data_IF_935303284352
#
_entry.id   IF_935303284352
#
_cell.length_a   1.000
_cell.length_b   1.000
_cell.length_c   1.000
_cell.angle_alpha   90.00
_cell.angle_beta   90.00
_cell.angle_gamma   90.00
#
_symmetry.space_group_name_H-M   'P 1'
#
loop_
_entity.id
_entity.type
_entity.pdbx_description
1 polymer ?
#
# COMPACT_ATOMS: atom_id res chain seq x y z
N UNK A 1 -11.59 -22.54 -24.51
CA UNK A 1 -10.78 -22.49 -25.86
C UNK A 1 -9.45 -21.50 -26.58
N UNK A 2 -9.58 -20.44 -25.55
CA UNK A 2 -8.40 -19.26 -26.07
C UNK A 2 -6.95 -20.03 -26.00
N UNK A 3 -7.00 -20.43 -24.57
CA UNK A 3 -5.95 -21.43 -24.33
C UNK A 3 -5.18 -22.78 -24.99
N UNK A 4 -5.89 -22.83 -26.29
CA UNK A 4 -5.48 -24.10 -27.19
C UNK A 4 -5.66 -23.33 -28.37
N UNK A 5 -5.84 -22.04 -28.72
CA UNK A 5 -5.97 -21.30 -29.94
C UNK A 5 -4.56 -20.59 -29.75
N UNK A 6 -4.46 -19.89 -29.28
CA UNK A 6 -3.37 -18.85 -28.99
C UNK A 6 -1.86 -19.63 -29.42
N UNK A 7 -2.05 -20.95 -28.63
CA UNK A 7 -0.18 -21.82 -29.16
C UNK A 7 -0.31 -22.88 -30.51
N UNK A 8 -1.38 -22.69 -30.78
CA UNK A 8 -2.13 -23.06 -32.80
C UNK A 8 -1.69 -22.17 -33.41
N UNK A 9 -2.45 -21.10 -33.07
CA UNK A 9 -2.02 -19.79 -33.82
C UNK A 9 -0.53 -19.53 -33.36
N UNK A 10 0.33 -19.01 -32.81
CA UNK A 10 1.36 -18.93 -33.08
C UNK A 10 1.96 -19.93 -33.26
N UNK A 11 2.21 -21.29 -33.46
CA UNK A 11 2.94 -22.56 -34.20
C UNK A 11 2.71 -22.03 -35.69
N UNK A 12 1.39 -21.77 -35.85
CA UNK A 12 1.28 -21.41 -37.61
C UNK A 12 1.50 -20.24 -37.38
N UNK A 13 2.29 -19.09 -37.22
CA UNK A 13 2.39 -18.02 -37.52
C UNK A 13 1.46 -16.89 -38.24
N UNK A 14 0.25 -17.36 -37.76
CA UNK A 14 -1.31 -16.42 -37.47
C UNK A 14 -1.24 -15.59 -36.51
N UNK A 15 -0.25 -14.52 -36.96
CA UNK A 15 -0.21 -12.65 -36.68
C UNK A 15 -1.72 -12.73 -36.27
N UNK A 16 -2.65 -12.35 -37.24
CA UNK A 16 -3.82 -11.44 -36.88
C UNK A 16 -4.91 -12.25 -35.62
N UNK A 17 -4.42 -13.85 -35.72
CA UNK A 17 -5.11 -14.53 -34.63
C UNK A 17 -4.53 -14.29 -33.12
N UNK A 18 -3.58 -14.28 -33.40
CA UNK A 18 -2.74 -14.22 -32.19
C UNK A 18 -2.98 -13.02 -31.39
N UNK A 19 -3.15 -11.47 -32.66
CA UNK A 19 -3.39 -10.00 -31.94
C UNK A 19 -5.36 -10.28 -31.52
N UNK A 20 -5.45 -11.03 -32.29
CA UNK A 20 -7.08 -10.97 -31.45
C UNK A 20 -7.26 -11.71 -30.45
N UNK A 21 -6.73 -12.91 -30.01
CA UNK A 21 -6.47 -13.35 -29.29
C UNK A 21 -5.54 -12.72 -27.53
N UNK A 22 -4.85 -12.15 -27.93
CA UNK A 22 -4.24 -11.17 -27.09
C UNK A 22 -5.16 -9.99 -26.67
N UNK A 23 -5.74 -9.46 -27.55
CA UNK A 23 -6.88 -8.09 -27.08
C UNK A 23 -8.10 -8.83 -26.44
N UNK A 24 -8.21 -10.29 -26.36
CA UNK A 24 -9.50 -10.80 -25.50
C UNK A 24 -9.00 -11.36 -24.72
N UNK A 25 -7.66 -11.46 -24.15
CA UNK A 25 -7.02 -11.89 -23.00
C UNK A 25 -6.68 -10.97 -22.17
N UNK A 26 -6.09 -9.56 -22.94
CA UNK A 26 -6.67 -8.47 -22.00
C UNK A 26 -7.46 -7.74 -21.72
N UNK A 27 -8.79 -8.00 -22.05
CA UNK A 27 -10.57 -7.42 -21.32
C UNK A 27 -10.64 -8.09 -20.78
N UNK A 28 -10.17 -9.98 -20.47
CA UNK A 28 -10.12 -10.40 -19.31
C UNK A 28 -8.97 -10.75 -18.18
N UNK A 29 -8.32 -9.72 -17.76
CA UNK A 29 -7.59 -9.32 -17.17
C UNK A 29 -7.98 -9.57 -15.69
N UNK A 30 -7.92 -10.21 -14.82
CA UNK A 30 -8.34 -10.48 -13.34
C UNK A 30 -7.60 -10.76 -12.33
N UNK A 31 -7.66 -10.53 -11.32
CA UNK A 31 -6.57 -10.41 -10.02
C UNK A 31 -6.18 -12.24 -9.98
N UNK A 32 -7.30 -12.91 -9.95
CA UNK A 32 -6.83 -14.24 -9.94
C UNK A 32 -6.58 -15.33 -11.22
N UNK A 33 -6.33 -14.47 -12.61
CA UNK A 33 -6.08 -15.19 -13.80
C UNK A 33 -4.56 -14.52 -14.63
N UNK A 34 -3.99 -13.04 -13.60
CA UNK A 34 -3.61 -12.58 -14.58
C UNK A 34 -1.89 -12.84 -14.54
N UNK A 35 -1.59 -13.61 -12.80
CA UNK A 35 -0.21 -14.49 -13.23
C UNK A 35 -0.22 -15.86 -13.97
N UNK A 36 -1.37 -16.45 -14.40
CA UNK A 36 -1.56 -17.41 -15.50
C UNK A 36 -1.58 -16.83 -16.62
N UNK A 37 -2.12 -16.05 -17.00
CA UNK A 37 -1.78 -15.24 -18.51
C UNK A 37 -0.55 -14.43 -18.82
N UNK A 38 0.28 -14.33 -17.81
CA UNK A 38 1.81 -13.71 -17.72
C UNK A 38 3.24 -14.69 -18.22
N UNK A 39 2.55 -15.91 -16.84
CA UNK A 39 3.47 -17.17 -17.85
C UNK A 39 3.00 -17.81 -19.24
N UNK A 40 1.80 -18.12 -19.59
CA UNK A 40 1.19 -18.64 -20.45
C UNK A 40 1.58 -17.20 -21.69
N UNK A 41 1.58 -16.14 -21.78
CA UNK A 41 2.42 -14.73 -22.51
C UNK A 41 4.34 -15.46 -22.79
N UNK A 42 4.22 -15.48 -21.65
CA UNK A 42 5.82 -15.64 -21.49
C UNK A 42 6.12 -17.08 -22.30
N UNK A 43 5.50 -17.98 -22.17
CA UNK A 43 5.90 -19.26 -22.97
C UNK A 43 5.40 -19.71 -24.37
N UNK A 44 4.67 -18.46 -24.89
CA UNK A 44 3.96 -18.58 -26.23
C UNK A 44 4.68 -16.94 -26.83
N UNK A 45 6.04 -16.14 -26.18
CA UNK A 45 6.51 -15.41 -27.47
C UNK A 45 5.81 -13.75 -26.68
N UNK A 46 3.99 -13.56 -26.72
CA UNK A 46 3.37 -12.68 -26.57
C UNK A 46 3.77 -11.46 -25.93
N UNK A 47 4.94 -10.87 -25.90
CA UNK A 47 5.54 -9.99 -25.27
C UNK A 47 4.49 -8.40 -24.71
N UNK A 48 3.84 -7.83 -25.63
CA UNK A 48 2.78 -7.02 -25.09
C UNK A 48 1.98 -7.31 -24.30
N UNK A 49 1.42 -8.53 -24.34
CA UNK A 49 0.14 -8.98 -23.20
C UNK A 49 1.23 -9.32 -22.08
N UNK A 50 2.38 -9.95 -22.34
CA UNK A 50 3.02 -10.03 -20.82
C UNK A 50 3.22 -8.66 -20.34
N UNK A 51 3.86 -7.47 -21.05
CA UNK A 51 3.89 -6.40 -20.49
C UNK A 51 2.58 -5.44 -19.79
N UNK A 52 1.48 -5.72 -20.45
CA UNK A 52 0.26 -5.55 -19.67
C UNK A 52 -0.36 -6.16 -18.79
N UNK A 53 0.06 -7.43 -18.54
CA UNK A 53 -0.12 -8.34 -17.03
C UNK A 53 0.83 -8.58 -16.40
N UNK A 54 1.56 -7.89 -16.51
CA UNK A 54 3.19 -7.62 -15.58
C UNK A 54 2.03 -5.83 -14.74
N UNK A 55 2.00 -5.20 -15.94
CA UNK A 55 1.18 -3.82 -14.94
C UNK A 55 0.25 -4.08 -14.54
N UNK A 56 -0.75 -4.66 -14.76
CA UNK A 56 -1.98 -5.33 -13.93
C UNK A 56 -1.46 -5.81 -12.51
N UNK A 57 -0.68 -6.73 -12.74
CA UNK A 57 0.00 -7.55 -11.73
C UNK A 57 0.63 -6.32 -10.17
N UNK A 58 1.27 -5.53 -11.25
CA UNK A 58 1.90 -4.39 -10.26
C UNK A 58 0.77 -3.14 -9.81
N UNK A 59 -0.31 -2.95 -10.59
CA UNK A 59 -1.50 -2.45 -9.67
C UNK A 59 -1.90 -2.58 -8.51
N UNK A 60 -2.82 -4.07 -8.92
CA UNK A 60 -3.69 -5.28 -8.49
C UNK A 60 -2.94 -5.97 -7.54
N UNK A 61 -1.49 -5.14 -6.88
CA UNK A 61 -0.75 -6.46 -5.75
C UNK A 61 -1.33 -6.92 -4.61
N UNK A 62 -2.44 -6.22 -4.10
CA UNK A 62 -3.13 -6.47 -2.96
C UNK A 62 -4.01 -7.60 -2.85
N UNK A 63 -4.87 -7.22 -4.11
CA UNK A 63 -5.73 -8.77 -4.44
C UNK A 63 -5.23 -10.01 -5.15
N UNK A 64 -4.30 -9.80 -5.87
CA UNK A 64 -3.42 -10.75 -6.10
C UNK A 64 -2.82 -12.16 -5.32
N UNK A 65 -1.84 -11.34 -4.16
CA UNK A 65 -1.70 -12.62 -3.00
C UNK A 65 -2.72 -13.03 -2.75
N UNK A 66 -3.39 -12.41 -2.44
CA UNK A 66 -4.64 -13.37 -2.16
C UNK A 66 -5.30 -14.54 -2.29
N UNK A 67 -4.87 -14.73 -3.84
CA UNK A 67 -5.58 -15.40 -4.79
C UNK A 67 -4.43 -16.98 -4.58
N UNK A 68 -4.57 -17.95 -4.83
CA UNK A 68 -4.22 -19.01 -4.98
C UNK A 68 -3.19 -19.10 -6.09
N UNK A 69 -3.12 -18.80 -7.15
CA UNK A 69 -2.29 -18.81 -8.43
C UNK A 69 -0.97 -18.25 -7.35
N UNK A 70 -1.23 -17.04 -6.72
CA UNK A 70 0.31 -16.82 -6.55
C UNK A 70 1.15 -17.74 -5.59
N UNK A 71 0.80 -18.65 -5.25
CA UNK A 71 1.11 -19.91 -4.16
C UNK A 71 1.76 -20.85 -5.56
N UNK A 72 1.60 -20.73 -6.74
CA UNK A 72 2.04 -21.12 -8.02
C UNK A 72 3.41 -21.29 -8.68
N UNK A 73 3.81 -19.96 -8.27
CA UNK A 73 4.89 -19.11 -9.02
C UNK A 73 6.36 -19.71 -8.32
N UNK A 74 7.04 -19.59 -9.29
CA UNK A 74 8.72 -19.95 -9.21
C UNK A 74 9.07 -18.86 -8.26
N UNK A 75 9.96 -19.66 -7.29
CA UNK A 75 10.65 -18.58 -6.04
C UNK A 75 11.76 -17.32 -7.21
N UNK A 76 12.06 -18.18 -8.47
CA UNK A 76 12.47 -16.68 -9.23
C UNK A 76 11.81 -15.83 -9.52
N UNK A 77 10.70 -15.96 -10.16
CA UNK A 77 9.84 -14.96 -10.70
C UNK A 77 9.17 -14.30 -9.59
N UNK A 78 8.66 -14.96 -8.19
CA UNK A 78 8.67 -14.13 -6.92
C UNK A 78 9.77 -13.37 -6.61
N UNK A 79 11.08 -13.26 -6.13
CA UNK A 79 11.95 -12.63 -6.09
C UNK A 79 12.35 -11.07 -7.33
N UNK A 80 11.87 -11.87 -8.76
CA UNK A 80 11.62 -10.34 -9.73
C UNK A 80 11.23 -9.66 -9.32
N UNK A 81 9.66 -9.87 -9.32
CA UNK A 81 8.26 -9.26 -8.90
C UNK A 81 8.35 -8.46 -7.54
N UNK A 82 9.16 -9.19 -6.19
CA UNK A 82 8.98 -8.59 -5.09
C UNK A 82 10.40 -7.09 -5.07
N UNK A 83 11.46 -7.40 -6.03
CA UNK A 83 12.65 -6.41 -6.25
C UNK A 83 12.14 -5.03 -6.78
N UNK A 84 11.02 -5.26 -7.78
CA UNK A 84 10.69 -4.35 -8.67
C UNK A 84 9.95 -2.91 -8.03
N UNK A 85 10.56 -1.70 -8.33
CA UNK A 85 10.37 -0.86 -7.54
C UNK A 85 8.78 -0.01 -8.00
N UNK A 86 8.25 -0.77 -8.68
CA UNK A 86 6.87 0.19 -9.28
C UNK A 86 5.71 -0.80 -8.56
N UNK A 87 5.78 -1.87 -7.85
CA UNK A 87 4.45 -2.04 -6.74
C UNK A 87 4.58 -1.49 -6.54
N UNK A 88 2.59 -1.44 -6.36
CA UNK A 88 1.75 -0.38 -5.19
C UNK A 88 1.33 -1.70 -4.94
N UNK A 89 1.94 -0.75 -3.37
CA UNK A 89 1.60 -1.75 -1.98
C UNK A 89 1.19 0.00 -0.94
N UNK A 90 0.12 -0.86 -0.07
CA UNK A 90 -0.22 0.33 0.83
C UNK A 90 1.16 0.29 2.16
N UNK A 91 1.98 -0.99 2.34
CA UNK A 91 2.83 -1.65 3.05
C UNK A 91 3.46 -2.59 2.62
N UNK A 92 4.71 -2.41 3.00
CA UNK A 92 5.73 -3.55 2.88
C UNK A 92 5.33 -4.59 3.75
N UNK A 93 4.42 -4.21 4.70
CA UNK A 93 4.08 -5.65 5.57
C UNK A 93 3.24 -6.46 4.43
N UNK A 94 2.52 -5.71 3.53
CA UNK A 94 1.72 -6.87 2.88
C UNK A 94 2.59 -7.88 2.05
N UNK A 95 3.52 -7.20 1.69
CA UNK A 95 4.89 -8.09 0.49
C UNK A 95 5.33 -9.11 1.78
N UNK A 96 5.89 -9.03 2.63
CA UNK A 96 6.07 -9.49 4.02
C UNK A 96 5.18 -10.92 3.80
N UNK A 97 3.81 -10.27 4.54
CA UNK A 97 2.79 -11.39 4.79
C UNK A 97 2.48 -12.24 3.81
N UNK A 98 2.94 -11.98 2.33
CA UNK A 98 2.58 -12.85 0.93
C UNK A 98 4.00 -13.79 1.22
N UNK A 99 5.23 -13.43 1.15
CA UNK A 99 6.47 -14.26 1.34
C UNK A 99 5.91 -15.50 2.30
N UNK A 100 5.69 -15.14 3.57
CA UNK A 100 5.30 -15.88 4.40
C UNK A 100 4.32 -17.12 4.17
N UNK A 101 3.58 -16.06 3.53
CA UNK A 101 1.99 -17.27 2.97
C UNK A 101 2.51 -18.10 2.10
N UNK A 102 3.17 -17.44 1.00
CA UNK A 102 4.04 -18.39 0.15
C UNK A 102 4.80 -19.76 0.52
N UNK A 103 5.31 -19.02 1.86
CA UNK A 103 6.74 -20.34 2.26
C UNK A 103 5.68 -21.40 3.12
N UNK A 104 4.99 -20.83 3.98
CA UNK A 104 3.28 -21.74 4.57
C UNK A 104 2.75 -23.18 3.53
N UNK A 105 2.78 -22.71 2.13
CA UNK A 105 1.94 -23.33 1.77
C UNK A 105 2.76 -24.91 0.94
N UNK A 106 4.70 -24.32 1.17
CA UNK A 106 5.11 -26.03 0.57
C UNK A 106 6.39 -25.31 1.77
N UNK A 107 6.42 -25.67 3.22
CA UNK A 107 7.63 -25.26 3.64
C UNK A 107 8.91 -26.21 3.49
N UNK A 108 8.65 -27.20 2.89
CA UNK A 108 10.25 -28.31 2.98
C UNK A 108 10.88 -28.07 1.98
N UNK A 109 10.16 -27.68 0.78
CA UNK A 109 11.05 -26.57 -0.38
C UNK A 109 11.44 -25.57 -0.41
N UNK A 110 10.83 -24.60 0.22
CA UNK A 110 10.63 -23.04 0.22
C UNK A 110 11.68 -22.68 1.18
N UNK A 111 11.74 -23.00 2.67
CA UNK A 111 12.30 -22.66 3.50
C UNK A 111 13.94 -22.33 2.74
N UNK A 112 14.51 -23.43 2.31
CA UNK A 112 16.03 -23.26 1.65
C UNK A 112 16.15 -21.87 0.81
N UNK A 113 14.76 -21.08 -0.01
CA UNK A 113 15.13 -19.98 -0.41
C UNK A 113 14.13 -18.47 0.44
N UNK A 114 13.97 -18.92 1.43
CA UNK A 114 13.79 -18.25 2.86
C UNK A 114 13.98 -16.76 2.55
N UNK A 115 16.12 -16.92 2.81
CA UNK A 115 16.31 -15.93 2.86
C UNK A 115 16.84 -14.99 1.80
N UNK A 116 16.79 -15.55 0.55
CA UNK A 116 16.65 -14.78 -0.50
C UNK A 116 15.65 -14.39 -0.87
N UNK A 117 14.34 -14.85 -0.06
CA UNK A 117 13.11 -13.98 -0.78
C UNK A 117 13.05 -12.83 0.46
N UNK A 118 13.37 -13.08 1.66
CA UNK A 118 13.43 -11.74 2.07
C UNK A 118 14.75 -11.02 2.18
N UNK A 119 15.60 -11.13 1.69
CA UNK A 119 16.73 -10.09 1.26
C UNK A 119 16.18 -9.31 -0.08
N UNK A 120 14.98 -9.93 -0.82
CA UNK A 120 13.91 -9.03 -1.70
C UNK A 120 13.42 -8.04 -1.35
N UNK A 121 13.00 -8.36 0.10
CA UNK A 121 11.77 -7.55 1.11
C UNK A 121 12.19 -6.50 1.29
N UNK A 122 12.03 -5.26 1.38
CA UNK A 122 12.86 -4.17 1.82
C UNK A 122 12.23 -3.72 3.45
N UNK A 123 12.70 -4.43 4.44
CA UNK A 123 12.31 -5.07 5.76
C UNK A 123 12.72 -3.71 6.44
N UNK A 124 13.57 -2.96 5.98
CA UNK A 124 13.70 -1.97 6.43
C UNK A 124 12.82 -0.33 6.65
N UNK A 125 11.86 -0.75 5.50
CA UNK A 125 10.26 0.36 6.14
C UNK A 125 9.38 -0.64 6.64
N UNK A 126 9.44 -1.64 6.98
CA UNK A 126 8.75 -2.68 8.18
C UNK A 126 8.41 -1.87 9.30
N UNK A 127 7.30 -1.44 10.16
CA UNK A 127 7.75 -1.10 11.78
C UNK A 127 7.92 -1.96 12.36
N UNK A 128 9.04 -1.28 13.52
CA UNK A 128 9.38 -2.48 14.26
C UNK A 128 8.51 -3.12 15.30
N UNK A 129 7.02 -2.43 15.73
CA UNK A 129 6.35 -3.28 16.26
C UNK A 129 5.72 -4.78 15.81
N UNK A 130 6.31 -4.60 14.37
CA UNK A 130 5.22 -5.49 13.43
C UNK A 130 6.32 -6.77 12.96
N UNK A 131 7.69 -6.27 12.55
CA UNK A 131 9.30 -7.36 13.08
C UNK A 131 9.04 -8.14 14.50
N UNK A 132 8.81 -7.42 15.81
CA UNK A 132 8.77 -7.96 16.58
C UNK A 132 7.84 -8.68 16.53
N UNK A 133 6.25 -8.58 16.73
CA UNK A 133 5.32 -9.65 16.63
C UNK A 133 5.86 -10.80 15.46
N UNK A 134 6.20 -10.42 14.42
CA UNK A 134 6.50 -11.58 13.25
C UNK A 134 8.13 -12.34 13.54
N UNK A 135 9.07 -12.04 14.83
CA UNK A 135 10.02 -12.95 15.60
C UNK A 135 9.09 -13.49 16.45
N UNK A 136 8.22 -13.32 17.21
CA UNK A 136 7.75 -13.81 18.06
C UNK A 136 6.86 -15.22 17.78
N UNK A 137 5.77 -14.72 16.65
CA UNK A 137 4.93 -15.59 16.10
C UNK A 137 5.17 -16.79 15.05
N UNK A 138 5.95 -16.35 14.32
CA UNK A 138 6.54 -16.64 12.91
C UNK A 138 7.45 -18.11 13.53
N UNK A 139 7.00 -19.51 13.76
CA UNK A 139 7.31 -20.62 13.78
C UNK A 139 8.48 -21.17 12.57
N UNK A 140 8.40 -20.30 11.33
CA UNK A 140 9.28 -20.70 10.43
C UNK A 140 10.83 -20.18 10.63
N UNK A 141 10.43 -18.68 11.09
CA UNK A 141 11.83 -18.06 11.48
C UNK A 141 12.22 -18.69 12.24
N UNK A 142 11.90 -19.06 13.45
CA UNK A 142 12.71 -19.76 14.93
C UNK A 142 13.60 -21.41 14.11
N UNK A 143 12.80 -21.66 13.25
CA UNK A 143 13.61 -23.16 12.31
C UNK A 143 14.85 -22.20 11.55
N UNK A 144 14.94 -21.27 11.32
CA UNK A 144 16.28 -20.42 10.48
C UNK A 144 17.17 -19.39 11.47
N UNK A 145 18.25 -19.77 11.90
CA UNK A 145 18.63 -18.72 12.87
C UNK A 145 19.36 -17.94 12.30
N UNK A 146 19.82 -17.57 10.45
CA UNK A 146 20.46 -16.86 9.53
C UNK A 146 19.52 -16.12 9.30
N UNK A 147 17.86 -16.18 9.27
CA UNK A 147 17.09 -14.80 8.93
C UNK A 147 16.45 -14.46 10.23
N UNK A 148 16.74 -15.08 11.50
CA UNK A 148 16.46 -14.33 13.07
C UNK A 148 17.32 -13.80 13.16
N UNK A 149 18.92 -13.41 12.79
CA UNK A 149 20.19 -12.76 12.98
C UNK A 149 20.01 -11.65 11.86
N UNK A 150 19.60 -11.64 10.52
CA UNK A 150 19.36 -10.67 9.73
C UNK A 150 18.04 -9.36 10.42
N UNK A 151 16.94 -9.86 10.38
CA UNK A 151 15.92 -9.09 11.20
C UNK A 151 16.18 -8.61 12.42
N UNK A 152 16.89 -9.16 13.12
CA UNK A 152 17.25 -8.26 14.80
C UNK A 152 18.51 -7.31 14.00
N UNK A 153 19.50 -7.69 13.22
CA UNK A 153 20.48 -6.44 12.63
C UNK A 153 19.23 -4.78 12.41
N UNK A 154 18.59 -5.53 11.59
CA UNK A 154 18.09 -4.39 10.81
C UNK A 154 16.95 -3.84 12.27
N UNK A 155 16.42 -4.68 13.00
CA UNK A 155 15.65 -3.90 14.30
C UNK A 155 16.56 -2.85 15.04
N UNK A 156 17.63 -3.52 15.16
CA UNK A 156 19.11 -2.79 16.12
C UNK A 156 19.19 -1.78 15.40
N UNK A 157 19.17 -1.05 13.77
CA UNK A 157 19.43 -0.11 13.05
C UNK A 157 18.29 0.70 13.30
N UNK A 158 17.09 0.23 12.71
CA UNK A 158 15.57 0.53 12.86
C UNK A 158 15.38 1.42 14.53
N UNK A 159 15.63 1.08 15.73
CA UNK A 159 16.24 1.83 16.77
C UNK A 159 17.09 2.37 17.08
N UNK A 160 18.04 2.39 16.52
CA UNK A 160 19.03 3.68 15.79
C UNK A 160 18.55 5.07 15.21
N UNK A 161 17.32 4.78 14.57
CA UNK A 161 17.71 5.92 13.57
C UNK A 161 18.17 5.79 11.96
N UNK A 162 18.70 4.99 12.18
CA UNK A 162 20.10 4.55 10.95
C UNK A 162 19.71 5.30 9.91
N UNK A 163 20.16 5.80 9.19
CA UNK A 163 20.29 6.45 7.72
C UNK A 163 19.68 4.88 6.79
N UNK A 164 19.25 4.76 6.25
CA UNK A 164 18.74 3.15 5.54
C UNK A 164 19.16 3.37 3.94
N UNK A 165 20.66 2.84 3.42
CA UNK A 165 20.59 2.62 2.13
C UNK A 165 19.49 2.43 1.01
N UNK A 166 18.42 1.84 1.03
CA UNK A 166 17.57 1.81 0.65
C UNK A 166 16.40 2.50 -0.13
N UNK A 167 16.31 2.46 -1.72
CA UNK A 167 15.57 4.01 -1.61
C UNK A 167 13.54 3.20 -1.72
N UNK A 168 12.88 4.09 -1.15
CA UNK A 168 11.51 3.74 -1.04
C UNK A 168 11.05 2.60 -2.58
N UNK A 169 9.93 2.45 -2.24
CA UNK A 169 9.61 2.02 -3.86
C UNK A 169 8.75 3.10 -4.63
N UNK A 170 8.73 3.68 -5.62
CA UNK A 170 8.40 4.20 -6.42
C UNK A 170 7.73 3.72 -7.00
N UNK A 171 5.72 3.78 -6.33
CA UNK A 171 4.69 3.22 -7.10
C UNK A 171 4.62 4.01 -8.48
N UNK A 172 3.90 3.19 -9.46
CA UNK A 172 3.75 3.81 -10.48
C UNK A 172 2.25 5.28 -10.21
N UNK A 173 1.88 5.06 -9.62
CA UNK A 173 1.20 5.74 -9.23
C UNK A 173 1.74 7.08 -9.06
N UNK A 174 1.07 8.64 -9.52
CA UNK A 174 1.34 10.09 -9.63
C UNK A 174 1.97 10.58 -7.80
N UNK A 175 2.81 10.83 -7.27
CA UNK A 175 3.02 11.54 -6.24
C UNK A 175 1.80 12.97 -5.98
N UNK A 176 0.86 12.61 -5.16
CA UNK A 176 -0.04 13.58 -5.04
C UNK A 176 -0.22 14.18 -3.87
N UNK A 177 -0.46 15.45 -3.73
CA UNK A 177 -0.53 16.45 -2.13
C UNK A 177 -1.67 16.12 -2.05
N UNK A 178 -2.29 15.98 -0.78
CA UNK A 178 -3.53 16.32 -0.37
C UNK A 178 -3.48 17.21 0.89
N UNK A 179 -5.09 17.89 0.27
CA UNK A 179 -5.45 19.50 1.13
C UNK A 179 -6.83 19.15 2.04
N UNK A 180 -7.37 19.17 3.44
CA UNK A 180 -8.34 18.77 3.88
C UNK A 180 -8.95 19.80 4.63
N UNK A 181 -9.57 20.90 4.41
CA UNK A 181 -10.36 21.28 5.40
C UNK A 181 -10.21 22.92 4.39
N UNK A 182 -10.05 24.00 5.66
CA UNK A 182 -9.88 25.33 5.51
C UNK A 182 -10.41 26.36 5.80
N UNK A 183 -10.38 28.03 5.93
CA UNK A 183 -11.16 28.81 6.10
C UNK A 183 -11.35 29.61 5.46
N UNK A 184 -12.59 30.28 4.84
CA UNK A 184 -13.37 31.45 4.50
C UNK A 184 -14.23 31.70 4.78
N UNK A 185 -14.64 32.83 5.80
CA UNK A 185 -15.72 33.06 7.04
C UNK A 185 -16.01 31.99 7.27
N UNK A 186 -16.04 30.78 6.96
CA UNK A 186 -16.76 29.98 8.24
C UNK A 186 -15.60 28.81 7.88
N UNK A 187 -16.07 27.88 8.82
CA UNK A 187 -14.80 26.41 8.14
C UNK A 187 -15.51 25.75 7.05
N UNK A 188 -14.42 25.26 6.16
CA UNK A 188 -14.69 24.25 5.02
C UNK A 188 -14.24 22.88 5.43
N UNK A 189 -15.61 22.27 4.10
CA UNK A 189 -15.24 20.97 3.99
C UNK A 189 -14.90 20.46 2.98
N UNK A 190 -13.74 21.30 2.22
CA UNK A 190 -13.18 21.25 1.30
C UNK A 190 -12.38 20.32 1.47
N UNK A 191 -12.28 19.03 0.45
CA UNK A 191 -10.84 17.98 0.09
C UNK A 191 -10.43 17.85 -1.28
N UNK A 192 -9.28 17.91 -1.54
CA UNK A 192 -8.43 18.35 -2.49
C UNK A 192 -7.22 17.70 -2.60
N UNK A 193 -7.16 17.28 -3.91
CA UNK A 193 -5.44 16.56 -4.22
C UNK A 193 -4.76 17.67 -5.19
N UNK A 194 -3.36 17.99 -5.16
CA UNK A 194 -2.86 18.43 -6.40
C UNK A 194 -2.21 17.47 -6.88
N UNK A 195 -1.73 17.19 -8.23
CA UNK A 195 -1.04 16.08 -8.76
C UNK A 195 0.28 17.53 -9.13
N UNK A 196 1.27 17.43 -8.85
CA UNK A 196 2.52 18.29 -9.70
C UNK A 196 2.81 17.72 -10.94
N UNK A 197 2.81 16.23 -11.28
CA UNK A 197 2.89 16.04 -12.76
C UNK A 197 1.98 16.80 -13.48
N UNK A 198 1.05 16.86 -13.22
CA UNK A 198 -0.39 17.35 -14.27
C UNK A 198 -0.47 19.09 -14.06
N UNK A 199 0.40 19.71 -12.87
CA UNK A 199 0.01 20.73 -12.36
C UNK A 199 -1.40 21.28 -11.67
N UNK A 200 -2.49 19.88 -11.67
CA UNK A 200 -3.88 20.18 -11.75
C UNK A 200 -4.23 20.31 -10.11
N UNK A 201 -5.18 20.26 -9.71
CA UNK A 201 -6.38 20.28 -8.71
C UNK A 201 -7.47 19.30 -8.96
N UNK A 202 -7.50 18.43 -8.30
CA UNK A 202 -8.82 17.76 -8.14
C UNK A 202 -9.29 17.91 -6.69
N UNK A 203 -10.77 17.94 -7.40
CA UNK A 203 -12.06 17.35 -5.95
C UNK A 203 -11.98 15.96 -5.88
N UNK A 204 -12.18 15.66 -4.13
CA UNK A 204 -12.27 14.80 -3.84
C UNK A 204 -13.64 14.67 -3.10
N UNK A 205 -14.30 13.91 -2.35
CA UNK A 205 -15.36 13.82 -1.49
C UNK A 205 -15.41 14.60 0.11
N UNK A 206 -16.10 15.27 0.08
CA UNK A 206 -15.95 16.61 0.86
C UNK A 206 -15.55 15.96 2.37
N UNK A 207 -15.21 16.79 3.04
CA UNK A 207 -15.21 16.07 4.88
C UNK A 207 -16.49 16.05 5.21
N UNK A 208 -16.56 14.83 6.05
CA UNK A 208 -18.21 14.70 6.63
C UNK A 208 -18.75 16.27 7.52
N UNK A 209 -17.67 16.71 8.31
CA UNK A 209 -17.79 18.22 8.86
C UNK A 209 -16.78 18.99 8.60
N UNK A 210 -16.89 20.24 8.12
CA UNK A 210 -16.58 21.45 7.81
C UNK A 210 -15.56 21.83 8.89
N UNK A 211 -14.25 22.18 8.77
CA UNK A 211 -12.88 22.03 10.12
C UNK A 211 -12.24 22.97 9.28
N UNK A 212 -11.44 23.66 10.02
CA UNK A 212 -9.87 24.47 10.69
C UNK A 212 -9.36 24.07 10.95
N UNK A 213 -8.03 24.10 10.90
CA UNK A 213 -7.11 23.71 12.51
C UNK A 213 -7.02 22.43 12.79
N UNK A 214 -7.57 21.50 11.69
CA UNK A 214 -7.38 19.88 11.81
C UNK A 214 -5.72 19.58 11.20
N UNK A 215 -5.35 18.64 11.70
CA UNK A 215 -4.01 18.15 10.71
C UNK A 215 -4.56 17.14 10.72
N UNK A 216 -3.16 16.91 9.14
CA UNK A 216 -3.81 15.23 8.89
C UNK A 216 -1.93 14.52 8.45
N UNK A 217 -2.17 13.52 8.50
CA UNK A 217 -1.55 12.15 7.95
C UNK A 217 -2.00 11.01 7.02
N UNK A 218 -1.11 9.92 6.45
CA UNK A 218 -1.15 9.54 5.44
C UNK A 218 -0.31 8.12 6.67
N UNK A 219 -1.79 7.12 6.73
CA UNK A 219 -0.90 5.69 7.30
C UNK A 219 -1.45 4.88 6.71
N UNK A 220 -0.88 4.19 6.32
CA UNK A 220 -0.89 2.31 5.75
C UNK A 220 -1.92 2.50 4.34
N UNK A 221 -1.44 4.00 3.87
CA UNK A 221 -2.57 4.05 2.69
C UNK A 221 -3.68 4.65 2.63
N UNK A 222 -4.06 5.16 3.72
CA UNK A 222 -5.13 5.81 4.43
C UNK A 222 -5.03 7.33 4.35
N UNK A 223 -5.73 8.49 4.50
CA UNK A 223 -5.78 9.31 4.76
C UNK A 223 -6.57 10.15 6.25
N UNK A 224 -5.96 10.38 7.12
CA UNK A 224 -6.70 10.51 8.28
C UNK A 224 -6.47 12.38 8.51
N UNK A 225 -7.68 12.75 8.85
CA UNK A 225 -7.90 13.85 9.53
C UNK A 225 -8.52 13.60 10.77
N UNK A 226 -7.66 14.53 12.11
CA UNK A 226 -7.57 14.95 13.45
C UNK A 226 -7.97 16.11 13.85
N UNK A 227 -8.93 15.71 14.99
CA UNK A 227 -9.27 17.28 15.44
C UNK A 227 -9.96 18.09 14.60
N UNK A 228 -9.35 19.65 15.02
CA UNK A 228 -9.88 20.99 13.95
C UNK A 228 -11.50 21.53 15.08
N UNK A 229 -11.65 22.57 14.58
CA UNK A 229 -12.58 23.35 14.86
C UNK A 229 -13.81 23.80 13.66
N UNK A 230 -15.00 23.28 14.19
CA UNK A 230 -15.87 24.15 12.94
C UNK A 230 -15.80 25.06 13.20
N UNK A 231 -16.25 26.47 12.69
CA UNK A 231 -16.48 28.21 12.41
C UNK A 231 -17.36 27.72 12.24
N UNK A 232 -18.94 28.30 12.53
CA UNK A 232 -19.81 28.45 11.69
C UNK A 232 -21.15 30.04 12.25
N UNK A 233 -21.66 30.71 11.43
CA UNK A 233 -22.36 31.41 12.55
C UNK A 233 -23.47 30.87 13.51
N UNK A 234 -23.43 30.00 13.52
CA UNK A 234 -24.27 29.29 14.70
C UNK A 234 -23.70 28.79 16.05
N UNK A 235 -22.31 28.81 15.91
CA UNK A 235 -21.51 28.78 16.87
C UNK A 235 -20.09 27.98 16.10
N UNK A 236 -19.18 27.81 17.13
CA UNK A 236 -17.68 27.54 17.41
C UNK A 236 -17.08 26.22 18.05
N UNK A 237 -17.00 25.11 17.47
CA UNK A 237 -17.16 23.64 18.52
C UNK A 237 -15.58 23.30 18.34
N UNK A 238 -15.08 23.28 18.89
CA UNK A 238 -13.50 21.90 18.83
C UNK A 238 -14.20 20.46 18.74
N UNK A 239 -13.21 20.18 18.07
CA UNK A 239 -13.59 18.85 17.30
C UNK A 239 -12.46 17.71 17.75
N UNK A 240 -13.03 16.35 18.79
CA UNK A 240 -12.61 15.55 18.75
C UNK A 240 -12.47 14.86 18.00
N UNK A 241 -12.98 14.23 16.64
CA UNK A 241 -13.09 13.60 15.79
C UNK A 241 -11.83 13.26 14.65
N UNK A 242 -11.86 12.03 14.34
CA UNK A 242 -10.81 11.04 13.74
C UNK A 242 -11.38 11.06 12.45
N UNK A 243 -11.58 11.20 11.56
CA UNK A 243 -12.04 11.11 10.02
C UNK A 243 -10.44 10.23 9.36
N UNK A 244 -11.07 9.04 8.91
CA UNK A 244 -10.31 8.40 7.46
C UNK A 244 -11.00 8.49 6.12
N UNK A 245 -10.14 9.10 5.47
CA UNK A 245 -10.53 8.80 3.59
C UNK A 245 -10.13 7.22 3.65
N UNK A 246 -10.58 6.80 2.89
CA UNK A 246 -10.05 5.31 2.33
C UNK A 246 -10.15 5.72 0.53
N UNK A 247 -8.93 5.93 -0.04
CA UNK A 247 -8.99 5.99 -1.77
C UNK A 247 -9.47 5.11 -2.49
N UNK A 248 -9.41 3.85 -2.08
CA UNK A 248 -9.69 2.93 -2.93
C UNK A 248 -11.14 3.22 -2.66
N UNK A 249 -12.17 2.98 -1.68
CA UNK A 249 -13.41 3.04 -1.81
C UNK A 249 -14.02 4.57 -1.84
N UNK A 250 -13.31 5.64 -2.32
CA UNK A 250 -13.88 6.91 -2.50
C UNK A 250 -14.54 7.62 -1.31
N UNK A 251 -14.36 7.15 -0.12
CA UNK A 251 -15.72 7.18 0.93
C UNK A 251 -14.57 7.93 1.90
N UNK A 252 -14.96 8.64 3.08
CA UNK A 252 -14.88 9.17 4.62
C UNK A 252 -15.23 8.01 5.40
N UNK A 253 -14.90 7.52 6.85
CA UNK A 253 -15.17 6.75 7.64
C UNK A 253 -15.01 7.73 8.99
N UNK A 254 -16.32 7.58 9.86
CA UNK A 254 -15.32 8.32 11.07
C UNK A 254 -14.92 7.00 11.88
N UNK A 255 -13.49 7.19 12.32
CA UNK A 255 -13.41 6.44 13.49
C UNK A 255 -13.68 6.71 14.90
N UNK A 256 -12.94 5.73 16.35
CA UNK A 256 -13.08 6.24 17.52
C UNK A 256 -12.47 7.58 17.47
N UNK A 257 -13.33 8.82 17.53
CA UNK A 257 -12.80 10.09 18.41
C UNK A 257 -11.67 10.39 19.74
N UNK A 258 -11.07 11.16 20.00
CA UNK A 258 -10.19 11.48 20.79
C UNK A 258 -11.14 11.24 22.37
N UNK A 259 -10.58 11.43 23.23
CA UNK A 259 -11.05 11.81 24.58
C UNK A 259 -11.67 13.04 25.04
N UNK A 260 -10.53 13.77 24.36
CA UNK A 260 -10.16 15.13 24.26
C UNK A 260 -10.43 16.04 22.83
N UNK A 261 -11.35 17.41 23.01
CA UNK A 261 -11.41 17.80 21.31
C UNK A 261 -9.63 18.93 21.54
N UNK A 262 -9.48 18.65 20.15
CA UNK A 262 -8.04 19.35 19.66
C UNK A 262 -8.13 20.64 18.74
N UNK A 263 -8.26 21.71 18.52
CA UNK A 263 -8.22 22.67 17.67
C UNK A 263 -6.68 23.20 17.54
N UNK A 264 -6.27 23.31 16.11
CA UNK A 264 -4.40 23.83 16.02
C UNK A 264 -3.27 22.67 16.62
N UNK A 265 -3.87 21.35 16.20
CA UNK A 265 -3.34 20.17 16.87
C UNK A 265 -2.00 19.70 16.04
N UNK A 266 -1.04 19.17 16.70
CA UNK A 266 0.25 18.44 15.87
C UNK A 266 0.37 17.14 15.97
N UNK A 267 0.08 16.46 14.55
CA UNK A 267 0.23 15.20 14.76
C UNK A 267 1.42 14.77 14.56
N UNK A 268 1.76 13.54 15.32
CA UNK A 268 3.06 12.80 14.78
C UNK A 268 2.43 11.10 13.76
N UNK A 269 3.48 10.49 13.53
CA UNK A 269 3.04 9.39 13.41
C UNK A 269 4.62 8.37 13.60
N UNK A 270 3.91 7.43 14.16
CA UNK A 270 5.26 6.41 14.99
C UNK A 270 5.02 5.30 14.66
N UNK A 271 5.66 4.29 14.62
CA UNK A 271 5.15 2.80 13.98
C UNK A 271 3.66 2.96 13.74
N UNK A 272 3.37 3.30 12.29
CA UNK A 272 1.95 3.74 12.20
C UNK A 272 0.82 4.10 12.94
N UNK A 273 1.53 4.35 14.51
CA UNK A 273 0.33 4.80 15.20
C UNK A 273 0.25 6.08 14.80
N UNK A 274 -0.55 6.89 15.19
CA UNK A 274 -0.80 8.44 15.25
C UNK A 274 -0.95 9.17 16.24
N UNK A 275 0.12 10.25 17.09
CA UNK A 275 -0.27 10.62 17.87
C UNK A 275 -0.29 11.92 17.17
N UNK A 276 -1.75 12.71 18.34
CA UNK A 276 -2.13 13.63 18.63
C UNK A 276 -1.88 14.62 19.66
N UNK A 277 -0.87 15.47 19.56
CA UNK A 277 0.30 16.09 20.87
C UNK A 277 -0.40 18.05 20.66
N UNK A 278 -0.42 18.40 21.91
CA UNK A 278 -0.65 20.07 21.83
C UNK A 278 -2.29 20.23 21.08
N UNK A 279 -2.54 21.48 20.94
CA UNK A 279 -3.55 21.71 20.54
C UNK A 279 -4.59 22.91 21.74
N UNK A 280 -5.81 23.34 21.61
CA UNK A 280 -6.69 23.79 22.56
C UNK A 280 -7.81 22.84 22.14
N UNK A 281 -8.18 23.64 23.50
CA UNK A 281 -9.90 23.53 23.71
C UNK A 281 -10.56 25.23 24.06
N UNK A 282 -11.89 25.48 23.58
CA UNK A 282 -11.86 27.12 24.09
C UNK A 282 -10.53 27.54 23.91
N UNK A 283 -10.54 28.49 25.11
CA UNK A 283 -9.48 29.51 25.89
C UNK A 283 -8.40 28.41 26.41
N UNK A 284 -8.31 27.10 26.55
CA UNK A 284 -7.07 26.46 27.37
C UNK A 284 -6.51 25.78 26.20
N UNK A 285 -4.96 25.55 26.44
CA UNK A 285 -4.33 25.00 25.71
C UNK A 285 -3.99 24.02 26.20
N UNK A 286 -3.47 22.90 25.68
CA UNK A 286 -3.31 21.56 26.17
C UNK A 286 -1.85 21.33 26.47
N UNK A 287 -1.15 21.37 27.57
CA UNK A 287 -0.06 21.28 28.01
C UNK A 287 0.29 19.82 27.68
N UNK A 288 1.37 19.92 26.75
CA UNK A 288 1.77 18.56 26.22
C UNK A 288 3.30 18.34 26.66
#
# INVERSE_FOLDING_TARGET
>A
NVCYLLPAATMFQMNHVVEACSVFLEQQLDPSNCIGIADFSSEHGCVELQTKAREYIFKNFSEVIKCDEFLTLSPCQLINLIKNDELNIRCESEVFNAVIRYVQHDPEKRICKLEGLLYAVRCHFLSPMFLEKQLNHCNILKKMPQCQEYLSKIFQGLKLHQTCPEKPRKPCSPLVIFTAGGYLRQSLSNFEYYNPSLNQWTRLPELPNPRSGLCCCIVKGSFYCVGGRNNSPDGNMDSNALDVFDPIRNIWLSRSPMTVPRNRVGIGVIDNMIYAVGGSQGQQHHAS
#
